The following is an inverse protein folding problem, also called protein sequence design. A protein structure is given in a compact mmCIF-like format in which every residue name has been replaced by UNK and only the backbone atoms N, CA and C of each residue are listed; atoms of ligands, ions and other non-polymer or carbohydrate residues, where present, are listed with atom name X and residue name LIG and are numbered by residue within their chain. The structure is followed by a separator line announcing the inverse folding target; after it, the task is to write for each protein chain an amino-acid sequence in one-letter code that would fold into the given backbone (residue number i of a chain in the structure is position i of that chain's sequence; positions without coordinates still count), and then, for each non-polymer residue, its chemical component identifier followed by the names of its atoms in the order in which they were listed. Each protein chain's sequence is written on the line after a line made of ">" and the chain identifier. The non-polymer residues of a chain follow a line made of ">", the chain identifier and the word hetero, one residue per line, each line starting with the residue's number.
data_IF_467496899892
#
_entry.id   IF_467496899892
#
_cell.length_a   1.000
_cell.length_b   1.000
_cell.length_c   1.000
_cell.angle_alpha   90.00
_cell.angle_beta   90.00
_cell.angle_gamma   90.00
#
_symmetry.space_group_name_H-M   'P 1'
#
loop_
_entity.id
_entity.type
_entity.pdbx_description
1 polymer ?
#
# COMPACT_ATOMS: atom_id res chain seq x y z
N UNK A 1 -44.86 -14.46 -19.57
CA UNK A 1 -43.90 -13.57 -19.68
C UNK A 1 -42.85 -13.21 -18.71
N UNK A 2 -43.13 -13.46 -17.60
CA UNK A 2 -42.11 -13.49 -16.69
C UNK A 2 -40.50 -14.41 -16.90
N UNK A 3 -40.65 -15.50 -17.16
CA UNK A 3 -39.12 -16.49 -17.74
C UNK A 3 -38.56 -15.56 -18.83
N UNK A 4 -39.37 -15.62 -19.73
CA UNK A 4 -38.68 -14.97 -21.07
C UNK A 4 -37.83 -13.62 -20.37
N UNK A 5 -38.24 -12.39 -19.52
CA UNK A 5 -37.84 -11.41 -19.10
C UNK A 5 -36.69 -12.04 -18.49
N UNK A 6 -36.75 -12.81 -17.75
CA UNK A 6 -35.87 -13.14 -16.86
C UNK A 6 -34.39 -13.51 -17.25
N UNK A 7 -34.64 -14.40 -18.55
CA UNK A 7 -33.59 -14.84 -19.40
C UNK A 7 -33.36 -13.64 -20.32
N UNK A 8 -33.93 -12.79 -20.47
CA UNK A 8 -33.65 -11.52 -21.27
C UNK A 8 -32.41 -11.02 -20.41
N UNK A 9 -33.01 -10.88 -18.69
CA UNK A 9 -31.97 -10.21 -18.05
C UNK A 9 -30.62 -10.70 -17.85
N UNK A 10 -30.76 -11.78 -17.33
CA UNK A 10 -29.62 -12.86 -17.30
C UNK A 10 -28.46 -12.70 -18.42
N UNK A 11 -29.33 -12.98 -19.49
CA UNK A 11 -28.12 -12.52 -20.57
C UNK A 11 -27.57 -11.26 -21.12
N UNK A 12 -28.21 -10.25 -20.47
CA UNK A 12 -27.81 -9.20 -20.57
C UNK A 12 -26.70 -8.77 -19.21
N UNK A 13 -26.76 -9.13 -18.35
CA UNK A 13 -25.61 -9.52 -17.00
C UNK A 13 -24.55 -10.23 -17.41
N UNK A 14 -24.72 -11.19 -18.43
CA UNK A 14 -23.55 -11.70 -19.06
C UNK A 14 -22.72 -10.96 -19.81
N UNK A 15 -23.29 -10.67 -20.89
CA UNK A 15 -22.49 -9.46 -21.63
C UNK A 15 -22.30 -8.29 -21.29
N UNK A 16 -22.79 -7.80 -19.98
CA UNK A 16 -22.29 -6.75 -19.45
C UNK A 16 -20.78 -7.04 -18.48
N UNK A 17 -20.67 -8.38 -18.64
CA UNK A 17 -19.04 -9.35 -18.50
C UNK A 17 -17.71 -8.06 -19.17
N UNK A 18 -17.81 -6.87 -18.79
CA UNK A 18 -16.55 -6.19 -19.85
C UNK A 18 -15.37 -7.73 -19.86
N UNK A 19 -15.46 -7.86 -21.35
CA UNK A 19 -14.43 -8.60 -21.77
C UNK A 19 -12.79 -8.46 -21.22
N UNK A 20 -11.88 -8.66 -20.34
CA UNK A 20 -10.43 -8.40 -20.10
C UNK A 20 -9.84 -7.88 -21.74
N UNK A 21 -9.93 -6.67 -21.98
CA UNK A 21 -8.76 -6.54 -23.35
C UNK A 21 -7.93 -6.21 -22.89
N UNK A 22 -6.89 -6.44 -23.35
CA UNK A 22 -5.03 -6.57 -22.92
C UNK A 22 -4.91 -5.05 -23.46
N UNK A 23 -4.66 -4.28 -23.15
CA UNK A 23 -4.25 -2.66 -23.45
C UNK A 23 -3.87 -3.08 -25.44
N UNK A 24 -3.56 -1.97 -25.90
CA UNK A 24 -2.73 -1.83 -26.64
C UNK A 24 -1.46 -1.70 -26.79
N UNK A 25 -0.05 -2.16 -27.58
CA UNK A 25 0.68 -2.07 -27.53
C UNK A 25 1.61 -0.98 -27.57
N UNK A 26 0.86 0.00 -27.83
CA UNK A 26 1.35 1.76 -27.69
C UNK A 26 1.05 2.15 -26.27
N UNK A 27 0.02 1.83 -26.05
CA UNK A 27 -0.22 1.43 -24.50
C UNK A 27 0.45 1.45 -23.24
N UNK A 28 0.86 -0.09 -23.55
CA UNK A 28 2.01 -0.53 -22.96
C UNK A 28 3.61 -0.26 -22.62
N UNK A 29 3.81 0.63 -24.42
CA UNK A 29 4.94 1.03 -24.96
C UNK A 29 4.87 2.48 -23.79
N UNK A 30 4.19 3.49 -24.06
CA UNK A 30 3.83 4.63 -22.82
C UNK A 30 4.44 4.20 -21.52
N UNK A 31 3.40 2.95 -21.11
CA UNK A 31 3.82 3.13 -19.59
C UNK A 31 5.13 2.57 -19.24
N UNK A 32 5.92 1.30 -19.97
CA UNK A 32 6.96 1.29 -20.15
C UNK A 32 8.02 2.38 -19.87
N UNK A 33 7.74 3.09 -21.30
CA UNK A 33 8.98 4.49 -20.84
C UNK A 33 8.78 5.35 -20.14
N UNK A 34 7.26 5.27 -19.18
CA UNK A 34 7.56 6.66 -18.32
C UNK A 34 8.65 5.83 -17.27
N UNK A 35 8.16 4.38 -16.58
CA UNK A 35 8.33 3.30 -15.75
C UNK A 35 10.21 3.46 -15.51
N UNK A 36 10.30 3.63 -16.59
CA UNK A 36 11.65 3.31 -16.99
C UNK A 36 12.63 4.95 -16.88
N UNK A 37 11.91 5.94 -16.92
CA UNK A 37 12.46 6.66 -16.52
C UNK A 37 13.65 7.22 -15.18
N UNK A 38 14.70 7.66 -15.52
CA UNK A 38 15.49 7.91 -13.96
C UNK A 38 14.74 8.98 -13.32
N UNK A 39 14.65 8.72 -12.29
CA UNK A 39 13.84 9.09 -10.86
C UNK A 39 12.63 9.06 -10.88
N UNK A 40 11.72 7.77 -11.89
CA UNK A 40 10.45 7.16 -11.61
C UNK A 40 9.93 7.00 -9.83
N UNK A 41 9.95 7.19 -9.22
CA UNK A 41 9.21 7.06 -7.72
C UNK A 41 7.82 5.87 -7.57
N UNK A 42 7.54 6.33 -8.51
CA UNK A 42 5.80 5.23 -8.29
C UNK A 42 6.48 3.71 -8.63
N UNK A 43 7.59 3.45 -7.99
CA UNK A 43 7.68 1.89 -7.94
C UNK A 43 7.70 1.40 -6.53
N UNK A 44 6.89 0.19 -6.31
CA UNK A 44 6.80 -0.59 -4.73
C UNK A 44 8.48 -0.99 -4.35
N UNK A 45 8.83 -0.64 -3.28
CA UNK A 45 9.96 -0.99 -2.65
C UNK A 45 9.82 -2.18 -1.35
N UNK A 46 9.98 -3.16 -1.98
CA UNK A 46 9.96 -4.30 -0.78
C UNK A 46 11.06 -4.04 0.05
N UNK A 47 10.78 -5.07 1.35
CA UNK A 47 12.33 -4.89 2.01
C UNK A 47 12.91 -5.89 1.84
N UNK A 48 14.24 -5.83 2.15
CA UNK A 48 15.07 -7.40 1.98
C UNK A 48 14.94 -8.43 2.79
N UNK A 49 15.13 -9.46 2.54
CA UNK A 49 15.45 -10.33 3.99
C UNK A 49 15.90 -10.77 5.25
N UNK A 50 17.25 -9.49 4.92
CA UNK A 50 17.73 -9.11 6.29
C UNK A 50 17.46 -7.73 7.15
N UNK A 51 16.77 -6.95 6.34
CA UNK A 51 16.50 -5.58 6.84
C UNK A 51 16.29 -5.51 8.48
N UNK A 52 16.88 -4.12 8.47
CA UNK A 52 16.87 -3.76 10.20
C UNK A 52 15.56 -3.85 10.71
N UNK A 53 15.37 -4.03 12.06
CA UNK A 53 13.89 -4.01 12.45
C UNK A 53 13.51 -2.59 12.62
N UNK A 54 14.36 -1.45 12.56
CA UNK A 54 14.20 -0.07 12.30
C UNK A 54 13.20 0.36 10.86
N UNK A 55 13.90 -0.62 9.83
CA UNK A 55 13.77 -0.59 8.17
C UNK A 55 12.02 -1.58 8.44
N UNK A 56 11.87 -2.48 8.80
CA UNK A 56 11.00 -3.48 9.03
C UNK A 56 9.80 -2.64 9.85
N UNK A 57 9.93 -1.49 10.44
CA UNK A 57 9.15 -0.64 11.39
C UNK A 57 8.82 0.30 10.29
N UNK A 58 9.38 0.90 9.28
CA UNK A 58 9.22 2.17 8.85
C UNK A 58 8.50 1.19 7.53
N UNK A 59 8.52 0.21 6.80
CA UNK A 59 7.80 -0.14 5.82
C UNK A 59 6.38 -1.04 6.46
N UNK A 60 5.85 -1.26 7.68
CA UNK A 60 4.90 -1.45 8.27
C UNK A 60 4.02 -0.21 8.27
N UNK A 61 4.48 0.51 8.90
CA UNK A 61 3.93 1.92 8.97
C UNK A 61 3.27 2.59 7.51
N UNK A 62 4.19 2.33 6.08
CA UNK A 62 3.84 2.73 5.38
C UNK A 62 2.82 2.36 4.73
N UNK A 63 2.48 0.65 4.94
CA UNK A 63 1.85 -0.35 4.30
C UNK A 63 0.45 0.13 5.47
N UNK A 64 0.27 0.22 6.37
CA UNK A 64 -0.93 0.60 7.63
C UNK A 64 -1.59 2.12 7.08
N UNK A 65 -0.54 2.59 6.22
CA UNK A 65 -0.98 4.42 5.64
C UNK A 65 -1.41 3.99 4.24
N UNK A 66 -1.32 2.79 3.64
CA UNK A 66 -1.54 2.12 2.87
C UNK A 66 -2.97 2.05 2.63
N UNK A 67 -2.59 1.13 3.42
CA UNK A 67 -4.62 -0.18 3.69
C UNK A 67 -5.36 1.50 4.34
N UNK A 68 -5.28 2.06 4.92
CA UNK A 68 -6.27 3.19 5.44
C UNK A 68 -7.12 3.28 4.35
N UNK A 69 -5.43 4.30 2.88
CA UNK A 69 -6.02 4.70 1.94
C UNK A 69 -7.33 3.93 1.40
N UNK A 70 -7.17 2.49 1.09
CA UNK A 70 -7.70 1.73 0.81
C UNK A 70 -9.12 1.87 1.13
N UNK A 71 -9.05 1.08 2.34
CA UNK A 71 -9.93 1.15 3.25
C UNK A 71 -11.61 2.39 3.46
N UNK A 72 -10.56 3.63 3.36
CA UNK A 72 -11.23 4.41 3.04
C UNK A 72 -11.61 5.37 1.84
N UNK A 73 -11.48 4.16 0.76
CA UNK A 73 -11.41 5.02 -0.61
C UNK A 73 -10.78 6.41 -0.92
N UNK A 74 -9.71 6.58 -0.32
CA UNK A 74 -9.57 8.06 -0.39
C UNK A 74 -8.24 7.83 -1.53
N UNK A 75 -8.99 9.45 -2.38
CA UNK A 75 -7.89 9.71 -3.95
C UNK A 75 -6.29 10.08 -3.03
N UNK A 76 -5.30 10.15 -4.10
CA UNK A 76 -3.92 10.53 -3.48
C UNK A 76 -3.87 11.86 -2.48
N UNK A 77 -4.69 12.83 -3.64
CA UNK A 77 -4.53 14.49 -3.45
C UNK A 77 -5.53 14.23 -1.96
N UNK A 78 -6.49 13.67 -1.54
CA UNK A 78 -6.82 13.73 -0.41
C UNK A 78 -6.40 13.14 0.73
N UNK A 79 -5.45 12.04 1.06
CA UNK A 79 -4.71 11.35 1.36
C UNK A 79 -3.75 12.49 1.80
N UNK A 80 -2.84 12.87 0.74
CA UNK A 80 -1.75 14.35 0.88
C UNK A 80 -2.71 15.71 1.97
N UNK A 81 -3.20 15.74 1.47
CA UNK A 81 -4.15 16.99 2.27
C UNK A 81 -4.50 16.93 3.62
N UNK A 82 -5.02 15.61 3.82
CA UNK A 82 -5.27 14.86 5.40
C UNK A 82 -3.97 14.91 5.80
N UNK A 83 -2.81 14.53 5.56
CA UNK A 83 -1.42 14.50 5.89
C UNK A 83 -0.70 15.84 5.88
N UNK A 84 -1.04 16.84 5.51
CA UNK A 84 -0.44 18.15 5.21
C UNK A 84 1.16 18.00 4.59
N UNK A 85 0.98 16.72 3.17
CA UNK A 85 2.34 16.72 2.68
C UNK A 85 1.85 16.78 1.19
N UNK A 86 3.10 17.51 0.60
CA UNK A 86 3.27 16.99 -0.89
C UNK A 86 3.03 15.39 -1.73
N UNK A 87 2.43 15.84 -3.20
CA UNK A 87 2.64 14.79 -4.12
C UNK A 87 4.27 13.74 -3.89
N UNK A 88 5.23 14.31 -3.89
CA UNK A 88 6.55 13.34 -4.23
C UNK A 88 6.62 12.99 -2.59
N UNK A 89 6.32 13.00 -1.24
CA UNK A 89 6.11 12.46 0.22
C UNK A 89 5.46 11.69 0.16
N UNK A 90 3.93 12.38 -0.20
CA UNK A 90 2.91 10.90 -0.45
C UNK A 90 4.00 9.65 -1.37
N UNK A 91 4.04 9.57 -2.62
CA UNK A 91 4.68 9.13 -3.16
C UNK A 91 5.85 7.95 -2.50
N UNK A 92 6.47 8.46 -1.66
CA UNK A 92 7.40 8.00 -0.86
C UNK A 92 7.05 7.06 0.46
N UNK A 93 5.91 7.18 0.41
CA UNK A 93 4.67 6.58 1.72
C UNK A 93 4.12 5.34 0.78
N UNK A 94 3.48 5.49 -0.21
CA UNK A 94 2.96 4.45 -0.71
C UNK A 94 3.66 3.63 -1.72
N UNK A 95 4.94 3.87 -2.08
CA UNK A 95 5.69 3.09 -2.72
C UNK A 95 6.77 2.11 -1.52
N UNK A 96 6.42 2.60 -0.37
CA UNK A 96 7.54 2.08 0.89
C UNK A 96 9.33 2.84 0.34
N UNK A 97 9.07 3.72 -0.34
CA UNK A 97 11.18 4.80 0.01
C UNK A 97 11.01 4.90 1.53
N UNK A 98 10.99 3.83 2.24
CA UNK A 98 11.88 4.06 3.36
C UNK A 98 12.92 4.60 3.42
N UNK A 99 14.30 4.61 2.63
CA UNK A 99 15.04 5.69 3.07
C UNK A 99 15.28 7.34 2.60
N UNK A 100 13.84 7.53 2.77
CA UNK A 100 13.10 8.80 2.40
C UNK A 100 12.28 9.67 3.21
N UNK A 101 12.29 8.62 4.86
CA UNK A 101 11.25 8.69 5.92
C UNK A 101 11.70 8.13 7.08
N UNK A 102 11.46 9.13 7.61
CA UNK A 102 11.83 8.81 9.96
C UNK A 102 10.94 8.07 10.17
N UNK A 103 11.14 6.94 11.43
CA UNK A 103 9.67 6.65 12.02
C UNK A 103 8.89 7.42 12.48
N UNK A 104 9.77 8.89 13.08
CA UNK A 104 8.66 9.90 13.94
C UNK A 104 7.77 10.74 12.99
N UNK A 105 8.03 10.91 11.96
CA UNK A 105 7.75 11.32 10.31
C UNK A 105 6.30 10.71 9.78
N UNK A 106 6.57 9.19 9.73
CA UNK A 106 5.26 8.66 9.56
C UNK A 106 4.23 7.64 10.91
N UNK A 107 4.86 7.85 12.58
CA UNK A 107 4.13 7.88 13.21
C UNK A 107 3.06 9.38 13.34
N UNK A 108 3.87 10.30 12.72
CA UNK A 108 3.03 11.66 12.92
C UNK A 108 1.94 11.84 11.75
N UNK A 109 2.51 10.93 10.84
CA UNK A 109 0.89 10.95 9.88
C UNK A 109 -0.01 9.71 10.15
N UNK A 110 0.19 8.77 10.76
CA UNK A 110 -0.80 7.67 11.12
C UNK A 110 -1.73 8.83 12.05
N UNK A 111 -0.96 8.95 13.28
CA UNK A 111 -1.74 10.17 14.38
C UNK A 111 -2.40 11.05 13.91
N UNK A 112 -2.60 11.48 12.42
CA UNK A 112 -3.72 12.26 11.49
C UNK A 112 -4.33 11.36 10.83
N UNK A 113 -4.31 10.63 10.80
CA UNK A 113 -4.92 9.49 9.90
C UNK A 113 -6.33 8.62 10.92
N UNK A 114 -5.53 8.12 12.62
CA UNK A 114 -6.49 7.64 13.02
C UNK A 114 -6.84 7.47 14.31
N UNK A 115 -5.56 8.40 14.72
CA UNK A 115 -5.37 9.09 16.26
C UNK A 115 -4.97 8.01 17.52
N UNK A 116 -5.02 7.15 16.79
CA UNK A 116 -4.05 5.74 17.54
C UNK A 116 -2.80 4.59 16.88
N UNK A 117 -2.26 4.40 17.87
CA UNK A 117 -1.08 3.66 17.41
C UNK A 117 -0.62 2.82 18.42
N UNK A 118 -0.40 1.15 18.40
CA UNK A 118 -0.48 0.52 19.25
C UNK A 118 1.47 -0.12 19.01
N UNK A 119 1.76 0.05 20.03
CA UNK A 119 3.64 -0.84 19.69
C UNK A 119 3.63 -1.69 20.56
N UNK A 120 3.82 -3.20 19.97
CA UNK A 120 4.03 -4.20 20.32
C UNK A 120 5.91 -4.55 20.92
N UNK A 121 6.05 -4.69 21.78
CA UNK A 121 7.64 -5.20 21.97
C UNK A 121 7.33 -6.69 22.94
N UNK A 122 8.27 -7.29 21.89
CA UNK A 122 8.38 -8.96 21.84
C UNK A 122 9.67 -9.30 22.55
N UNK A 123 9.96 -9.67 23.99
CA UNK A 123 11.40 -9.69 24.66
C UNK A 123 11.35 -11.17 25.15
N UNK A 124 12.19 -11.85 24.15
CA UNK A 124 12.35 -13.37 24.79
C UNK A 124 13.48 -13.23 26.24
N UNK A 125 12.91 -13.77 27.05
CA UNK A 125 14.04 -14.36 28.71
C UNK A 125 14.72 -14.91 28.03
N UNK A 126 16.15 -14.90 28.39
CA UNK A 126 16.78 -15.72 28.67
C UNK A 126 16.63 -17.05 29.27
N UNK A 127 16.47 -18.18 28.92
CA UNK A 127 16.62 -19.65 29.18
C UNK A 127 17.23 -19.54 30.51
N UNK A 128 16.50 -19.84 31.86
CA UNK A 128 17.64 -19.96 33.32
C UNK A 128 17.88 -21.37 32.51
N UNK A 129 19.56 -21.58 32.72
CA UNK A 129 20.38 -22.76 32.38
C UNK A 129 19.71 -23.24 33.93
N UNK A 130 19.03 -24.39 33.45
CA UNK A 130 19.54 -25.89 34.46
C UNK A 130 20.71 -25.69 34.70
N UNK A 131 20.60 -25.50 36.00
CA UNK A 131 21.83 -25.93 36.81
C UNK A 131 21.89 -27.15 37.35
N UNK A 132 22.61 -28.03 36.73
CA UNK A 132 22.67 -29.63 37.07
C UNK A 132 23.25 -29.26 38.34
N UNK A 133 22.87 -30.24 39.24
CA UNK A 133 22.98 -30.59 40.36
C UNK A 133 23.40 -32.10 40.22
#
# INVERSE_FOLDING_TARGET
>A
ETLINTIMLMKKELNNKKQFVFPPEEEMQKVIKRMTQPGYRRINKGLFPNASEQDKIKHNLCQSIGDYCDDNQLSEQKLAQKLGINQEKLEYILFCHINKLTVEELINYIDKLTGHLEIKVNYERPKASARAS
#
